data_IF_466515576363
#
_entry.id   IF_466515576363
#
_cell.length_a   1.000
_cell.length_b   1.000
_cell.length_c   1.000
_cell.angle_alpha   90.00
_cell.angle_beta   90.00
_cell.angle_gamma   90.00
#
_symmetry.space_group_name_H-M   'P 1'
#
loop_
_entity.id
_entity.type
_entity.pdbx_description
1 polymer ?
#
# COMPACT_ATOMS: atom_id res chain seq x y z
N UNK A 1 15.95 9.08 -20.46
CA UNK A 1 15.28 9.45 -19.74
C UNK A 1 14.02 9.18 -19.67
N UNK A 2 13.51 8.95 -21.63
CA UNK A 2 11.99 8.76 -21.42
C UNK A 2 11.43 7.05 -21.39
N UNK A 3 12.54 6.08 -21.38
CA UNK A 3 12.36 4.51 -20.99
C UNK A 3 12.33 4.66 -19.31
N UNK A 4 13.11 5.32 -18.52
CA UNK A 4 12.64 5.59 -17.19
C UNK A 4 11.50 5.81 -16.60
N UNK A 5 11.29 7.05 -17.47
CA UNK A 5 9.59 7.37 -17.01
C UNK A 5 8.84 6.48 -17.51
N UNK A 6 9.11 5.68 -18.48
CA UNK A 6 7.70 4.98 -18.85
C UNK A 6 7.48 3.73 -17.34
N UNK A 7 8.85 3.73 -17.04
CA UNK A 7 8.94 2.58 -16.25
C UNK A 7 8.20 2.75 -14.87
N UNK A 8 8.05 4.24 -14.49
CA UNK A 8 7.66 4.91 -13.06
C UNK A 8 6.34 4.89 -13.14
N UNK A 9 5.67 5.28 -14.55
CA UNK A 9 4.82 5.08 -14.70
C UNK A 9 3.71 3.68 -14.71
N UNK A 10 4.40 2.85 -15.06
CA UNK A 10 4.14 1.27 -15.05
C UNK A 10 4.02 1.03 -13.47
N UNK A 11 4.85 1.32 -12.82
CA UNK A 11 5.16 0.67 -11.53
C UNK A 11 4.15 1.76 -10.43
N UNK A 12 4.02 2.80 -10.41
CA UNK A 12 2.71 3.84 -10.02
C UNK A 12 1.37 2.77 -10.35
N UNK A 13 1.19 3.01 -11.69
CA UNK A 13 -0.04 2.11 -11.88
C UNK A 13 -0.38 0.81 -11.33
N UNK A 14 0.55 -0.02 -11.78
CA UNK A 14 0.38 -1.29 -11.10
C UNK A 14 0.63 -1.27 -9.77
N UNK A 15 1.28 -0.41 -8.87
CA UNK A 15 0.87 -0.23 -7.43
C UNK A 15 -0.42 0.22 -6.99
N UNK A 16 -0.89 1.23 -8.04
CA UNK A 16 -1.85 1.76 -7.13
C UNK A 16 -3.63 0.26 -7.76
N UNK A 17 -3.52 -0.25 -8.33
CA UNK A 17 -4.34 -1.77 -8.67
C UNK A 17 -4.20 -2.54 -7.71
N UNK A 18 -3.05 -2.86 -7.20
CA UNK A 18 -2.80 -3.80 -6.20
C UNK A 18 -3.18 -2.97 -5.09
N UNK A 19 -2.98 -1.91 -4.41
CA UNK A 19 -3.31 -1.16 -3.31
C UNK A 19 -4.72 -1.23 -3.11
N UNK A 20 -5.91 -0.88 -4.34
CA UNK A 20 -7.46 -0.86 -4.34
C UNK A 20 -7.62 -2.08 -4.69
N UNK A 21 -6.96 -3.19 -5.29
CA UNK A 21 -7.31 -4.65 -4.59
C UNK A 21 -6.91 -5.16 -3.30
N UNK A 22 -6.16 -4.48 -3.09
CA UNK A 22 -5.98 -5.07 -1.15
C UNK A 22 -6.75 -4.40 -0.08
N UNK A 23 -7.31 -3.29 -0.80
CA UNK A 23 -8.23 -3.01 0.19
C UNK A 23 -9.62 -3.43 -0.03
N UNK A 24 -10.04 -3.70 -1.11
CA UNK A 24 -11.20 -4.98 -1.63
C UNK A 24 -11.34 -5.56 -0.79
N UNK A 25 -10.22 -6.77 -0.48
CA UNK A 25 -10.24 -7.86 -0.54
C UNK A 25 -10.58 -7.82 1.23
N UNK A 26 -9.84 -6.46 1.95
CA UNK A 26 -9.60 -6.41 3.54
C UNK A 26 -11.47 -5.85 3.75
N UNK A 27 -11.97 -5.48 2.79
CA UNK A 27 -13.58 -5.19 2.97
C UNK A 27 -14.41 -6.31 2.76
N UNK A 28 -13.87 -7.46 2.39
CA UNK A 28 -14.83 -8.32 2.08
C UNK A 28 -14.56 -9.33 3.10
N UNK A 29 -13.22 -9.12 3.89
CA UNK A 29 -12.86 -10.37 4.78
C UNK A 29 -12.92 -9.84 6.36
N UNK A 30 -13.43 -8.01 5.96
CA UNK A 30 -13.64 -7.52 7.30
C UNK A 30 -14.83 -7.64 7.78
N UNK A 31 -15.02 -8.59 8.69
CA UNK A 31 -16.68 -8.79 9.78
C UNK A 31 -16.88 -7.79 10.82
N UNK A 32 -17.67 -6.78 10.64
CA UNK A 32 -17.84 -5.64 11.23
C UNK A 32 -18.45 -6.37 12.31
N UNK A 33 -17.58 -6.27 13.50
CA UNK A 33 -19.07 -6.45 15.20
C UNK A 33 -19.48 -5.48 15.66
N UNK A 34 -20.55 -5.12 15.46
CA UNK A 34 -22.06 -4.10 15.66
C UNK A 34 -22.30 -4.33 17.24
N UNK A 35 -21.79 -5.57 17.81
CA UNK A 35 -22.65 -5.98 19.44
C UNK A 35 -21.90 -5.35 20.45
N UNK A 36 -20.11 -5.37 20.12
CA UNK A 36 -19.75 -4.47 20.70
C UNK A 36 -20.10 -2.59 20.81
N UNK A 37 -20.09 -2.20 19.42
CA UNK A 37 -20.40 -0.88 19.06
C UNK A 37 -21.88 -0.49 19.73
N UNK A 38 -22.58 -0.76 20.18
CA UNK A 38 -24.03 -0.37 20.57
C UNK A 38 -24.09 -0.52 22.08
N UNK A 39 -23.23 -1.04 22.75
CA UNK A 39 -23.06 -1.37 24.47
C UNK A 39 -22.21 0.11 24.61
N UNK A 40 -21.25 0.44 23.35
CA UNK A 40 -20.16 1.53 23.76
C UNK A 40 -20.98 3.03 23.17
N UNK A 41 -22.30 2.71 22.40
CA UNK A 41 -22.92 4.46 22.40
C UNK A 41 -23.30 5.45 23.92
N UNK A 42 -23.75 4.28 24.43
CA UNK A 42 -23.95 5.16 25.73
C UNK A 42 -22.75 5.85 26.68
N UNK A 43 -21.55 5.15 26.57
CA UNK A 43 -20.52 5.83 26.70
C UNK A 43 -19.20 6.71 25.90
N UNK A 44 -19.84 6.84 24.82
CA UNK A 44 -19.49 8.08 23.84
C UNK A 44 -18.72 9.27 24.25
N UNK A 45 -17.48 9.24 24.50
CA UNK A 45 -16.96 10.96 24.66
C UNK A 45 -17.20 11.44 23.37
N UNK A 46 -17.68 12.51 23.65
CA UNK A 46 -17.53 13.81 22.69
C UNK A 46 -16.47 13.84 21.68
N UNK A 47 -15.40 13.28 22.28
CA UNK A 47 -14.23 13.07 21.40
C UNK A 47 -13.56 11.88 20.34
N UNK A 48 -13.99 13.02 19.22
CA UNK A 48 -13.69 11.65 18.29
C UNK A 48 -12.02 10.84 18.69
N UNK A 49 -11.94 9.81 19.49
CA UNK A 49 -10.25 9.12 19.11
C UNK A 49 -10.29 8.69 17.57
N UNK A 50 -9.78 9.04 17.41
CA UNK A 50 -9.04 8.53 15.82
C UNK A 50 -8.58 7.48 16.21
N UNK A 51 -9.03 5.93 15.53
CA UNK A 51 -8.61 5.36 16.13
C UNK A 51 -7.69 4.21 15.50
N UNK A 52 -6.32 4.72 16.48
CA UNK A 52 -4.90 3.52 16.26
C UNK A 52 -4.39 4.02 14.90
N UNK A 53 -3.70 5.14 14.91
CA UNK A 53 -2.64 5.34 13.94
C UNK A 53 -2.41 3.86 13.78
N UNK A 54 -1.98 3.15 11.93
CA UNK A 54 -1.47 1.84 11.42
C UNK A 54 0.21 2.00 12.01
N UNK A 55 0.66 1.57 12.92
CA UNK A 55 2.16 1.34 13.76
C UNK A 55 2.92 1.52 12.70
N UNK A 56 2.59 0.70 11.11
CA UNK A 56 3.74 1.18 9.96
C UNK A 56 2.78 2.21 9.22
N UNK A 57 4.22 3.61 9.06
CA UNK A 57 3.62 4.58 8.39
C UNK A 57 3.70 4.01 7.17
N UNK A 58 2.56 4.31 6.38
CA UNK A 58 2.46 4.00 4.76
C UNK A 58 3.73 4.94 3.91
N UNK A 59 4.27 5.58 4.53
CA UNK A 59 5.24 6.38 3.97
C UNK A 59 6.32 5.50 3.55
N UNK A 60 7.29 4.19 4.98
CA UNK A 60 7.79 3.88 4.78
C UNK A 60 7.96 2.38 3.96
N UNK A 61 6.84 2.29 3.83
CA UNK A 61 6.50 0.60 3.15
C UNK A 61 6.25 1.14 1.60
N UNK A 62 6.17 2.38 1.25
CA UNK A 62 6.16 3.00 -0.43
C UNK A 62 7.89 3.13 -0.50
N UNK A 63 8.53 3.80 0.65
CA UNK A 63 10.02 3.69 -0.04
C UNK A 63 10.77 2.64 -0.04
N UNK A 64 10.36 1.63 0.94
CA UNK A 64 11.10 0.47 0.95
C UNK A 64 10.53 -0.41 -0.93
N UNK A 65 9.15 -0.31 -1.28
CA UNK A 65 8.70 -0.51 -2.64
C UNK A 65 9.63 0.03 -3.55
N UNK A 66 9.49 0.97 -3.71
CA UNK A 66 9.89 2.39 -4.73
C UNK A 66 11.72 1.89 -4.63
N UNK A 67 12.45 1.25 -3.53
CA UNK A 67 13.67 1.36 -3.32
C UNK A 67 14.07 -0.36 -3.98
N UNK A 68 13.60 -1.14 -3.84
CA UNK A 68 13.51 -2.20 -4.39
C UNK A 68 13.10 -2.54 -6.40
N UNK A 69 11.93 -2.21 -6.07
CA UNK A 69 11.55 -1.68 -7.88
C UNK A 69 13.07 -1.17 -8.42
N UNK A 70 13.49 -0.42 -7.84
CA UNK A 70 14.69 0.33 -8.65
C UNK A 70 15.48 -0.59 -8.66
N UNK A 71 15.85 -1.56 -7.69
CA UNK A 71 16.90 -2.30 -7.56
C UNK A 71 16.96 -3.56 -8.53
N UNK A 72 15.62 -3.94 -8.41
CA UNK A 72 14.88 -5.17 -9.77
C UNK A 72 15.21 -4.37 -10.62
N UNK A 73 14.51 -3.58 -10.93
CA UNK A 73 15.02 -3.14 -12.69
C UNK A 73 16.43 -2.77 -13.23
N UNK A 74 17.38 -2.02 -11.75
CA UNK A 74 18.90 -2.35 -12.19
C UNK A 74 19.75 -3.83 -12.68
N UNK A 75 18.71 -4.68 -12.25
CA UNK A 75 19.42 -5.89 -12.22
C UNK A 75 19.17 -6.27 -13.47
N UNK A 76 17.93 -6.54 -13.65
CA UNK A 76 17.33 -7.27 -14.73
C UNK A 76 17.90 -6.37 -16.45
N UNK A 77 18.16 -4.97 -15.67
CA UNK A 77 18.94 -4.19 -17.20
C UNK A 77 20.09 -4.78 -17.26
N UNK A 78 20.95 -5.05 -16.37
CA UNK A 78 22.31 -5.27 -16.47
C UNK A 78 22.36 -6.45 -16.79
N UNK A 79 21.38 -7.85 -16.86
CA UNK A 79 21.41 -8.82 -17.20
C UNK A 79 21.42 -9.00 -18.76
N UNK A 80 20.43 -8.26 -19.42
CA UNK A 80 19.93 -8.32 -20.64
C UNK A 80 21.26 -7.29 -21.71
N UNK A 81 22.59 -6.70 -20.92
CA UNK A 81 23.44 -6.23 -21.73
C UNK A 81 24.58 -7.25 -21.87
N UNK A 82 24.98 -8.51 -20.92
CA UNK A 82 25.52 -9.09 -21.06
C UNK A 82 25.17 -10.53 -21.63
N UNK A 83 24.05 -10.30 -22.76
CA UNK A 83 23.76 -11.81 -23.55
C UNK A 83 23.94 -11.20 -24.98
N UNK A 84 24.14 -10.20 -24.91
CA UNK A 84 24.71 -10.03 -26.74
C UNK A 84 26.26 -10.52 -27.05
#
# INVERSE_FOLDING_TARGET
MKKYLLFVLSFILLFGVINVFSGMLQTVFYQPDFSNLWNNVEQLHNEVIFVKSSSTPTIIVTLISATIAFYLQSRLSNKSVLTN
#
